data_IF_592914266145
#
_entry.id   IF_592914266145
#
_cell.length_a   1.000
_cell.length_b   1.000
_cell.length_c   1.000
_cell.angle_alpha   90.00
_cell.angle_beta   90.00
_cell.angle_gamma   90.00
#
_symmetry.space_group_name_H-M   'P 1'
#
loop_
_entity.id
_entity.type
_entity.pdbx_description
1 polymer ?
#
# COMPACT_ATOMS: atom_id res chain seq x y z
N UNK A 1 -37.99 -6.49 -3.62
CA UNK A 1 -38.26 -5.82 -2.33
C UNK A 1 -38.14 -4.22 -2.33
N UNK A 2 -37.46 -3.58 -3.52
CA UNK A 2 -36.89 -2.35 -3.76
C UNK A 2 -38.08 -1.74 -4.52
N UNK A 3 -39.36 -2.01 -5.12
CA UNK A 3 -40.43 -1.45 -5.03
C UNK A 3 -41.35 -0.31 -4.27
N UNK A 4 -41.15 -0.39 -2.79
CA UNK A 4 -42.12 -0.08 -2.07
C UNK A 4 -41.28 1.30 -1.39
N UNK A 5 -39.67 1.53 -1.82
CA UNK A 5 -39.51 3.46 -1.52
C UNK A 5 -39.92 4.31 -2.52
N UNK A 6 -40.50 3.94 -3.01
CA UNK A 6 -41.08 5.41 -4.29
C UNK A 6 -42.57 5.76 -4.06
N UNK A 7 -43.11 5.09 -3.40
CA UNK A 7 -44.62 5.60 -3.15
C UNK A 7 -45.15 5.67 -1.49
N UNK A 8 -44.52 6.51 -1.16
CA UNK A 8 -44.96 7.42 0.07
C UNK A 8 -46.24 6.50 0.97
N UNK A 9 -46.24 5.44 0.68
CA UNK A 9 -46.72 4.78 1.73
C UNK A 9 -46.15 3.53 2.47
N UNK A 10 -45.81 4.08 3.53
CA UNK A 10 -45.24 3.23 4.43
C UNK A 10 -46.66 2.45 5.35
N UNK A 11 -47.08 1.03 5.07
CA UNK A 11 -48.16 0.73 6.50
C UNK A 11 -47.25 0.29 7.69
N UNK A 12 -48.82 1.46 8.47
CA UNK A 12 -48.27 2.24 9.65
C UNK A 12 -48.49 1.32 11.47
N UNK A 13 -47.66 0.48 11.37
CA UNK A 13 -47.50 -0.01 12.83
C UNK A 13 -46.55 0.26 13.94
N UNK A 14 -45.63 1.53 14.29
CA UNK A 14 -45.23 2.48 14.92
C UNK A 14 -45.45 3.81 14.86
N UNK A 15 -45.76 4.28 15.87
CA UNK A 15 -45.61 5.69 17.08
C UNK A 15 -44.85 6.63 16.50
N UNK A 16 -45.40 7.79 16.24
CA UNK A 16 -44.30 8.46 15.63
C UNK A 16 -42.67 9.10 16.67
N UNK A 17 -42.68 8.68 18.01
CA UNK A 17 -41.32 8.21 18.63
C UNK A 17 -40.99 7.42 18.23
N UNK A 18 -41.52 6.21 17.89
CA UNK A 18 -40.73 5.05 17.33
C UNK A 18 -40.09 5.20 16.02
N UNK A 19 -41.00 6.02 15.60
CA UNK A 19 -40.31 6.38 14.01
C UNK A 19 -39.05 7.39 13.76
N UNK A 20 -39.23 8.38 14.87
CA UNK A 20 -38.03 9.05 15.53
C UNK A 20 -36.90 8.49 16.18
N UNK A 21 -36.96 7.24 16.54
CA UNK A 21 -36.09 6.49 16.90
C UNK A 21 -35.24 5.83 16.42
N UNK A 22 -36.41 5.69 15.15
CA UNK A 22 -35.74 4.71 13.98
C UNK A 22 -34.77 5.69 13.13
N UNK A 23 -35.01 6.86 12.38
CA UNK A 23 -34.55 7.96 12.20
C UNK A 23 -33.12 7.80 12.55
N UNK A 24 -33.35 8.45 13.94
CA UNK A 24 -31.88 8.80 14.51
C UNK A 24 -30.84 7.37 14.39
N UNK A 25 -31.18 6.24 15.00
CA UNK A 25 -30.62 5.33 14.96
C UNK A 25 -29.61 4.39 13.40
N UNK A 26 -30.98 4.95 12.20
CA UNK A 26 -30.00 4.96 10.94
C UNK A 26 -29.48 5.70 10.91
N UNK A 27 -29.06 7.55 11.07
CA UNK A 27 -28.45 8.41 10.43
C UNK A 27 -27.27 8.15 12.10
N UNK A 28 -27.32 7.35 13.08
CA UNK A 28 -25.99 6.52 13.51
C UNK A 28 -25.38 5.83 12.20
N UNK A 29 -26.38 4.71 11.88
CA UNK A 29 -25.24 3.81 11.34
C UNK A 29 -24.68 4.03 10.04
N UNK A 30 -25.31 5.42 9.53
CA UNK A 30 -24.84 5.93 8.09
C UNK A 30 -23.73 6.50 8.59
N UNK A 31 -23.37 7.03 9.77
CA UNK A 31 -22.25 8.35 10.47
C UNK A 31 -21.18 7.15 10.34
N UNK A 32 -21.32 6.30 10.96
CA UNK A 32 -20.45 4.66 11.48
C UNK A 32 -19.73 4.32 10.30
N UNK A 33 -20.78 3.52 9.31
CA UNK A 33 -20.27 3.26 7.94
C UNK A 33 -19.24 4.20 6.83
N UNK A 34 -19.80 5.68 7.12
CA UNK A 34 -18.94 6.53 6.28
C UNK A 34 -17.62 7.03 7.06
N UNK A 35 -17.46 6.86 8.69
CA UNK A 35 -16.24 6.56 8.98
C UNK A 35 -15.21 5.73 8.79
N UNK A 36 -16.03 4.46 8.72
CA UNK A 36 -15.26 3.46 8.32
C UNK A 36 -14.45 3.43 6.99
N UNK A 37 -15.52 3.51 6.09
CA UNK A 37 -14.75 4.14 4.54
C UNK A 37 -13.75 5.31 4.32
N UNK A 38 -14.20 6.30 5.60
CA UNK A 38 -13.21 6.98 5.27
C UNK A 38 -11.84 6.81 5.44
N UNK A 39 -11.43 5.95 7.18
CA UNK A 39 -10.60 4.94 7.81
C UNK A 39 -10.04 4.28 6.26
N UNK A 40 -10.68 3.57 6.13
CA UNK A 40 -10.19 2.90 4.71
C UNK A 40 -9.07 2.91 3.47
N UNK A 41 -10.06 4.34 3.15
CA UNK A 41 -9.78 5.11 1.89
C UNK A 41 -8.16 5.79 2.37
N UNK A 42 -7.77 6.98 3.50
CA UNK A 42 -7.10 6.84 4.62
C UNK A 42 -6.00 6.19 4.33
N UNK A 43 -6.19 4.79 4.86
CA UNK A 43 -5.24 3.92 4.28
C UNK A 43 -4.77 3.45 3.35
N UNK A 44 -5.61 3.14 2.42
CA UNK A 44 -5.56 3.01 1.04
C UNK A 44 -4.17 4.07 0.40
N UNK A 45 -4.29 5.25 0.84
CA UNK A 45 -3.81 6.20 0.04
C UNK A 45 -2.12 6.09 0.34
N UNK A 46 -2.31 5.78 2.19
CA UNK A 46 -1.35 5.98 2.39
C UNK A 46 -0.25 4.64 2.24
N UNK A 47 -0.88 3.32 1.95
CA UNK A 47 -0.43 1.75 1.21
C UNK A 47 0.31 2.34 0.14
N UNK A 48 -0.48 3.26 -0.58
CA UNK A 48 0.13 3.52 -2.15
C UNK A 48 1.17 4.87 -2.27
N UNK A 49 0.68 5.94 -1.21
CA UNK A 49 2.65 6.39 -1.24
C UNK A 49 3.11 6.00 -0.92
N UNK A 50 3.29 5.21 0.12
CA UNK A 50 4.37 4.38 1.05
C UNK A 50 5.07 3.18 -0.39
N UNK A 51 4.28 2.92 -1.37
CA UNK A 51 4.45 2.10 -2.34
C UNK A 51 5.55 2.93 -3.63
N UNK A 52 5.15 4.25 -3.55
CA UNK A 52 5.74 5.06 -4.43
C UNK A 52 6.96 5.50 -3.62
N UNK A 53 6.96 5.43 -2.93
CA UNK A 53 8.01 5.98 -1.98
C UNK A 53 9.49 4.79 -1.80
N UNK A 54 8.77 3.83 -1.70
CA UNK A 54 9.96 2.35 -2.26
C UNK A 54 10.16 2.26 -3.26
N UNK A 55 9.51 2.56 -4.20
CA UNK A 55 9.74 2.47 -5.80
C UNK A 55 11.09 3.44 -5.98
N UNK A 56 10.75 4.79 -5.70
CA UNK A 56 11.53 6.12 -5.67
C UNK A 56 13.49 5.70 -5.34
N UNK A 57 13.32 4.86 -3.86
CA UNK A 57 14.13 4.63 -3.44
C UNK A 57 14.78 3.80 -4.01
N UNK A 58 14.04 2.82 -4.76
CA UNK A 58 14.79 1.42 -5.02
C UNK A 58 15.46 2.11 -6.72
N UNK A 59 15.35 2.75 -7.65
CA UNK A 59 15.65 3.51 -8.56
C UNK A 59 16.76 4.64 -8.37
N UNK A 60 16.72 4.99 -7.04
CA UNK A 60 17.65 5.94 -6.62
C UNK A 60 18.82 4.74 -6.37
N UNK A 61 18.96 3.76 -5.48
CA UNK A 61 19.81 2.67 -5.65
C UNK A 61 20.21 1.95 -7.01
N UNK A 62 19.54 2.18 -7.35
CA UNK A 62 20.05 1.34 -8.96
C UNK A 62 20.50 2.22 -9.96
N UNK A 63 19.96 3.70 -9.61
CA UNK A 63 21.19 4.58 -10.28
C UNK A 63 22.48 4.70 -9.32
N UNK A 64 22.76 4.43 -8.21
CA UNK A 64 24.08 4.60 -7.79
C UNK A 64 24.98 3.40 -7.54
N UNK A 65 24.17 2.35 -8.05
CA UNK A 65 24.58 1.06 -8.41
C UNK A 65 25.54 0.91 -10.12
N UNK A 66 25.13 1.77 -10.69
CA UNK A 66 25.28 2.34 -12.00
C UNK A 66 26.35 3.20 -12.05
N UNK A 67 26.53 4.18 -10.90
CA UNK A 67 27.49 4.99 -10.91
C UNK A 67 28.93 4.23 -10.22
N UNK A 68 28.39 3.39 -9.49
CA UNK A 68 29.77 2.76 -8.89
C UNK A 68 30.10 1.41 -9.59
N UNK A 69 29.40 0.94 -10.79
CA UNK A 69 30.20 0.28 -11.66
C UNK A 69 30.13 -1.01 -11.02
N UNK A 70 28.95 -1.67 -10.36
CA UNK A 70 28.95 -2.86 -9.59
C UNK A 70 27.42 -3.28 -10.31
N UNK A 71 26.30 -2.39 -10.77
CA UNK A 71 25.08 -3.08 -11.69
C UNK A 71 24.68 -4.35 -12.01
N UNK A 72 26.10 -4.99 -12.69
CA UNK A 72 25.85 -6.57 -12.55
C UNK A 72 25.97 -7.80 -12.12
N UNK A 73 26.40 -7.28 -10.68
CA UNK A 73 27.03 -7.76 -9.77
C UNK A 73 25.47 -9.27 -9.30
N UNK A 74 25.60 -10.57 -9.63
CA UNK A 74 24.74 -11.59 -9.43
C UNK A 74 23.85 -11.15 -7.90
N UNK A 75 24.22 -10.54 -6.84
CA UNK A 75 23.65 -10.47 -5.79
C UNK A 75 23.02 -9.37 -6.31
N UNK A 76 22.71 -7.96 -6.90
CA UNK A 76 22.43 -6.96 -6.95
C UNK A 76 21.19 -6.99 -8.12
N UNK A 77 22.09 -8.37 -9.05
CA UNK A 77 20.59 -8.49 -10.10
C UNK A 77 19.39 -9.28 -9.63
N UNK A 78 19.70 -10.25 -8.58
CA UNK A 78 18.59 -11.50 -7.80
C UNK A 78 17.66 -10.33 -6.72
N UNK A 79 18.70 -9.54 -6.11
CA UNK A 79 17.85 -8.40 -5.16
C UNK A 79 16.82 -6.92 -6.29
N UNK A 80 17.45 -7.10 -7.44
CA UNK A 80 16.59 -6.11 -8.63
C UNK A 80 15.12 -6.97 -8.78
N UNK A 81 15.10 -7.81 -9.11
CA UNK A 81 14.08 -9.21 -9.61
C UNK A 81 13.10 -8.72 -8.59
N UNK A 82 13.62 -9.00 -7.37
CA UNK A 82 12.69 -9.20 -5.87
C UNK A 82 12.40 -7.85 -5.30
N UNK A 83 13.01 -6.68 -5.93
CA UNK A 83 12.40 -5.68 -5.15
C UNK A 83 11.25 -5.47 -6.47
N UNK A 84 11.63 -5.74 -7.95
CA UNK A 84 10.63 -5.63 -8.80
C UNK A 84 9.53 -6.03 -8.95
N UNK A 85 8.89 -7.61 -8.33
CA UNK A 85 8.61 -8.91 -7.87
C UNK A 85 7.83 -7.76 -7.05
N UNK A 86 8.39 -7.65 -5.82
CA UNK A 86 7.24 -7.33 -4.86
C UNK A 86 6.41 -5.89 -4.99
N UNK A 87 6.85 -5.07 -5.51
CA UNK A 87 6.46 -3.82 -5.60
C UNK A 87 5.66 -3.57 -7.06
N UNK A 88 5.74 -4.21 -7.78
CA UNK A 88 5.08 -4.27 -9.02
C UNK A 88 3.53 -5.46 -9.27
N UNK A 89 4.12 -6.27 -8.34
CA UNK A 89 2.71 -7.25 -8.49
C UNK A 89 1.65 -6.73 -7.08
N UNK A 90 0.01 -7.02 -7.47
CA UNK A 90 -0.94 -7.29 -6.71
C UNK A 90 -1.35 -8.68 -5.75
N UNK A 91 -1.57 -8.96 -4.57
CA UNK A 91 -1.07 -7.38 -3.54
C UNK A 91 0.53 -7.17 -3.89
N UNK A 92 0.82 -6.30 -3.06
CA UNK A 92 2.39 -5.47 -3.29
C UNK A 92 2.72 -6.12 -1.84
N UNK A 93 3.90 -6.56 -1.63
CA UNK A 93 4.05 -6.76 -0.09
C UNK A 93 5.33 -5.69 0.27
N UNK A 94 4.56 -4.93 0.78
CA UNK A 94 5.48 -3.56 1.12
C UNK A 94 6.75 -3.46 2.22
N UNK A 95 6.22 -4.53 3.32
CA UNK A 95 6.90 -5.17 4.48
C UNK A 95 8.24 -5.98 3.92
N UNK A 96 8.32 -6.68 2.87
CA UNK A 96 9.04 -7.64 2.87
C UNK A 96 10.17 -6.69 1.38
N UNK A 97 9.42 -5.69 0.95
CA UNK A 97 9.75 -4.91 -0.12
C UNK A 97 10.80 -3.77 0.76
N UNK A 98 10.41 -3.15 2.14
CA UNK A 98 11.48 -2.52 2.81
C UNK A 98 12.27 -3.55 2.94
N UNK A 99 12.55 -4.66 4.02
CA UNK A 99 13.46 -5.79 3.71
C UNK A 99 14.38 -5.60 2.42
N UNK A 100 13.94 -5.63 1.54
CA UNK A 100 14.83 -6.27 0.83
C UNK A 100 15.85 -4.86 0.04
N UNK A 101 15.00 -3.79 0.16
CA UNK A 101 15.71 -2.46 0.22
C UNK A 101 16.73 -2.39 1.36
N UNK A 102 16.90 -2.41 2.28
CA UNK A 102 17.61 -2.39 3.25
C UNK A 102 19.04 -3.17 2.64
N UNK A 103 18.54 -4.83 2.36
CA UNK A 103 19.84 -5.76 2.05
C UNK A 103 20.15 -5.04 0.46
N UNK A 104 19.56 -4.55 -0.37
CA UNK A 104 20.08 -3.86 -1.69
C UNK A 104 21.09 -2.48 -0.99
N UNK A 105 20.67 -1.24 -0.18
CA UNK A 105 21.19 -0.59 0.29
C UNK A 105 22.55 -1.12 1.01
N UNK A 106 22.73 -2.28 1.55
CA UNK A 106 23.76 -2.71 2.12
C UNK A 106 24.77 -3.30 1.38
N UNK A 107 24.68 -3.92 0.49
CA UNK A 107 25.66 -4.11 -0.65
C UNK A 107 26.13 -2.80 -1.87
N UNK A 108 25.24 -1.76 -2.02
CA UNK A 108 25.98 -0.59 -2.20
C UNK A 108 26.95 -0.05 -1.15
N UNK A 109 26.78 -0.16 -0.36
CA UNK A 109 27.90 0.01 0.91
C UNK A 109 29.04 -0.77 1.09
N UNK A 110 29.24 -2.00 0.84
CA UNK A 110 30.27 -2.72 0.74
C UNK A 110 31.48 -1.79 -0.76
N UNK A 111 32.50 -1.72 -0.54
CA UNK A 111 33.52 -1.70 -1.67
C UNK A 111 34.01 -2.91 -2.19
N UNK A 112 33.89 -2.92 -3.78
CA UNK A 112 34.93 -4.15 -3.67
C UNK A 112 36.55 -4.08 -3.21
N UNK A 113 36.88 -5.55 -2.49
CA UNK A 113 38.04 -5.48 -2.31
C UNK A 113 38.69 -5.94 -2.75
N UNK A 114 40.21 -4.65 -3.33
CA UNK A 114 40.55 -4.77 -4.12
C UNK A 114 41.31 -6.21 -4.95
N UNK A 115 40.87 -6.55 -6.26
CA UNK A 115 41.41 -7.62 -6.61
C UNK A 115 42.31 -7.92 -6.46
N UNK A 116 43.47 -9.01 -6.17
CA UNK A 116 44.88 -8.85 -6.09
C UNK A 116 45.29 -9.47 -7.22
N UNK A 117 46.41 -8.39 -7.65
CA UNK A 117 46.78 -8.37 -8.85
C UNK A 117 47.76 -9.70 -8.85
N UNK A 118 48.14 -10.84 -9.48
CA UNK A 118 49.09 -11.77 -9.42
C UNK A 118 50.15 -11.04 -10.32
N UNK A 119 51.68 -11.25 -9.96
CA UNK A 119 52.98 -10.41 -10.49
C UNK A 119 53.15 -11.43 -11.73
#
# INVERSE_FOLDING_TARGET
MLTALIDGRLPSRRTWPARARALADLEADVAAAAAEVRAAHTLADGLLERRTELRGRFEAYRAKAGRLGISERPDLLTLDADVRRLLWTRPADLAAATRALVSYQGLLAVPESSGERPA
#
